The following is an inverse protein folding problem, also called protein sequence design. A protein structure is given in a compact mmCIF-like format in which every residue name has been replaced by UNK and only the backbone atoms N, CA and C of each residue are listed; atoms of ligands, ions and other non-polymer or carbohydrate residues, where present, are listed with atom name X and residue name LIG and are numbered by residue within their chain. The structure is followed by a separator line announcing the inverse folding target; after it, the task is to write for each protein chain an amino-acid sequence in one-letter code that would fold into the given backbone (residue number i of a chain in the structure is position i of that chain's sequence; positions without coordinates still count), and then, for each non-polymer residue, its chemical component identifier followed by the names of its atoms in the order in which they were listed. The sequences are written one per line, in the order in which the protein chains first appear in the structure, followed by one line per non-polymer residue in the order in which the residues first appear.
data_IF_597213618838
#
_entry.id   IF_597213618838
#
_cell.length_a   1.000
_cell.length_b   1.000
_cell.length_c   1.000
_cell.angle_alpha   90.00
_cell.angle_beta   90.00
_cell.angle_gamma   90.00
#
_symmetry.space_group_name_H-M   'P 1'
#
loop_
_entity.id
_entity.type
_entity.pdbx_description
1 polymer ?
#
# COMPACT_ATOMS: atom_id res chain seq x y z
N UNK A 1 45.51 -15.30 -17.12
CA UNK A 1 44.36 -16.42 -16.53
C UNK A 1 43.33 -15.45 -15.76
N UNK A 2 41.44 -15.01 -16.35
CA UNK A 2 41.35 -14.62 -15.15
C UNK A 2 40.43 -15.59 -13.88
N UNK A 3 40.86 -14.82 -12.63
CA UNK A 3 40.50 -15.61 -11.16
C UNK A 3 38.95 -16.23 -11.20
N UNK A 4 38.81 -17.32 -11.07
CA UNK A 4 37.57 -17.85 -11.18
C UNK A 4 36.88 -17.39 -10.13
N UNK A 5 35.48 -17.52 -9.66
CA UNK A 5 34.46 -17.06 -9.18
C UNK A 5 34.88 -17.70 -7.69
N UNK A 6 34.69 -19.21 -8.02
CA UNK A 6 35.63 -20.36 -7.23
C UNK A 6 36.90 -20.39 -6.50
N UNK A 7 37.60 -19.08 -6.13
CA UNK A 7 38.81 -18.74 -5.83
C UNK A 7 38.98 -17.64 -4.94
N UNK A 8 37.64 -17.12 -4.79
CA UNK A 8 37.51 -15.95 -3.71
C UNK A 8 37.12 -17.06 -2.44
N UNK A 9 37.88 -15.76 -1.48
CA UNK A 9 37.53 -15.60 -0.26
C UNK A 9 35.97 -15.45 -0.40
N UNK A 10 35.33 -16.13 1.19
CA UNK A 10 33.63 -16.53 1.19
C UNK A 10 33.64 -14.90 1.68
N UNK A 11 34.17 -14.14 2.28
CA UNK A 11 34.04 -12.72 2.58
C UNK A 11 33.37 -12.17 1.01
N UNK A 12 34.18 -12.02 0.13
CA UNK A 12 33.88 -11.27 -0.75
C UNK A 12 32.72 -12.14 -1.84
N UNK A 13 32.89 -13.65 -1.68
CA UNK A 13 31.80 -13.91 -2.48
C UNK A 13 30.22 -13.61 -1.96
N UNK A 14 30.13 -13.28 -0.37
CA UNK A 14 29.14 -12.64 0.34
C UNK A 14 28.86 -11.61 -0.19
N UNK A 15 29.71 -10.80 -0.50
CA UNK A 15 29.73 -9.08 -0.83
C UNK A 15 29.50 -8.92 -2.27
N UNK A 16 29.63 -10.02 -3.04
CA UNK A 16 29.28 -10.03 -4.74
C UNK A 16 27.81 -10.47 -4.62
N UNK A 17 27.42 -11.29 -4.00
CA UNK A 17 26.04 -12.29 -3.51
C UNK A 17 25.08 -10.39 -2.94
N UNK A 18 25.70 -9.72 -2.27
CA UNK A 18 24.92 -8.44 -1.76
C UNK A 18 24.68 -7.87 -2.83
N UNK A 19 25.05 -7.45 -4.10
CA UNK A 19 24.47 -6.67 -5.20
C UNK A 19 24.21 -8.00 -6.31
N UNK A 20 23.46 -8.76 -6.17
CA UNK A 20 22.87 -9.50 -6.63
C UNK A 20 21.35 -9.65 -6.32
N UNK A 21 20.54 -9.20 -7.29
CA UNK A 21 19.15 -9.70 -7.02
C UNK A 21 18.98 -11.62 -6.45
N UNK A 22 17.85 -11.74 -5.88
CA UNK A 22 17.79 -13.30 -5.15
C UNK A 22 17.63 -14.09 -6.58
N UNK A 23 17.18 -13.84 -7.12
CA UNK A 23 16.60 -14.99 -8.52
C UNK A 23 18.37 -15.40 -8.57
N UNK A 24 19.28 -14.49 -8.84
CA UNK A 24 20.33 -14.29 -9.23
C UNK A 24 21.76 -15.36 -8.57
N UNK A 25 21.58 -14.99 -7.25
CA UNK A 25 21.98 -15.38 -5.96
C UNK A 25 21.77 -16.73 -5.84
N UNK A 26 20.17 -17.70 -5.95
CA UNK A 26 19.69 -18.48 -6.13
C UNK A 26 20.33 -19.62 -7.00
N UNK A 27 20.23 -19.16 -8.13
CA UNK A 27 20.91 -19.62 -9.44
C UNK A 27 22.93 -19.95 -9.17
N UNK A 28 23.22 -18.82 -8.96
CA UNK A 28 24.50 -19.00 -8.34
C UNK A 28 24.97 -20.02 -6.93
N UNK A 29 24.08 -20.06 -6.46
CA UNK A 29 24.34 -21.05 -4.91
C UNK A 29 24.02 -22.34 -5.75
N UNK A 30 23.00 -22.69 -6.28
CA UNK A 30 22.61 -23.78 -6.38
C UNK A 30 23.58 -24.93 -7.81
N UNK A 31 24.62 -23.69 -8.52
CA UNK A 31 25.46 -24.78 -9.54
C UNK A 31 26.90 -24.27 -9.17
N UNK A 32 27.37 -23.39 -8.46
CA UNK A 32 28.61 -23.05 -7.93
C UNK A 32 28.80 -22.76 -6.49
N UNK A 33 28.06 -22.91 -5.25
CA UNK A 33 28.39 -22.53 -4.24
C UNK A 33 27.52 -23.20 -3.14
N UNK A 34 27.08 -24.68 -3.13
CA UNK A 34 26.66 -25.01 -2.82
C UNK A 34 26.63 -25.62 -1.14
N UNK A 35 28.04 -25.03 -0.60
CA UNK A 35 28.27 -25.03 0.87
C UNK A 35 27.74 -23.44 1.14
N UNK A 36 27.73 -22.32 0.92
CA UNK A 36 27.07 -21.38 1.04
C UNK A 36 25.40 -21.69 1.28
N UNK A 37 24.78 -22.49 0.61
CA UNK A 37 23.46 -23.02 0.77
C UNK A 37 23.15 -24.11 1.55
N UNK A 38 24.06 -23.81 2.20
CA UNK A 38 23.76 -25.00 3.96
C UNK A 38 23.76 -23.93 4.74
N UNK A 39 24.64 -22.45 4.79
CA UNK A 39 24.50 -21.90 5.97
C UNK A 39 23.45 -21.23 6.18
N UNK A 40 23.11 -20.92 7.47
CA UNK A 40 21.60 -20.01 7.24
C UNK A 40 22.13 -18.58 7.70
N UNK A 41 22.98 -18.31 8.02
CA UNK A 41 23.30 -16.94 8.07
C UNK A 41 23.34 -16.20 7.04
N UNK A 42 23.96 -17.09 5.82
CA UNK A 42 24.07 -16.53 4.65
C UNK A 42 22.73 -16.39 3.72
N UNK A 43 21.48 -17.02 3.77
CA UNK A 43 20.40 -16.42 3.84
C UNK A 43 19.19 -15.81 4.04
N UNK A 44 20.10 -15.80 5.81
CA UNK A 44 18.91 -14.45 6.21
C UNK A 44 19.41 -13.47 5.56
N UNK A 45 21.30 -13.02 5.61
CA UNK A 45 21.56 -11.96 5.17
C UNK A 45 21.00 -11.41 3.44
N UNK A 46 21.37 -12.56 2.97
CA UNK A 46 20.39 -12.79 0.86
C UNK A 46 18.89 -12.18 1.31
N UNK A 47 18.17 -12.42 2.32
CA UNK A 47 16.94 -12.07 2.23
C UNK A 47 16.49 -11.03 3.10
N UNK A 48 17.25 -10.60 3.71
CA UNK A 48 17.35 -9.12 4.68
C UNK A 48 17.70 -8.08 3.88
N UNK A 49 19.09 -8.60 2.95
CA UNK A 49 18.84 -7.17 1.58
C UNK A 49 17.75 -7.76 0.60
N UNK A 50 16.64 -8.63 0.26
CA UNK A 50 15.96 -8.52 -0.54
C UNK A 50 14.87 -7.74 -0.55
N UNK A 51 14.48 -8.26 1.24
CA UNK A 51 13.33 -7.49 2.14
C UNK A 51 13.49 -5.84 1.69
N UNK A 52 14.45 -5.45 2.04
CA UNK A 52 14.87 -3.92 1.73
C UNK A 52 14.17 -3.45 0.29
N UNK A 53 13.91 -4.00 -0.75
CA UNK A 53 13.42 -3.71 -2.19
C UNK A 53 12.16 -4.11 -2.42
N UNK A 54 11.73 -5.53 -1.98
CA UNK A 54 11.03 -6.47 -2.34
C UNK A 54 10.52 -6.91 -1.45
N UNK A 55 8.97 -7.25 -1.18
CA UNK A 55 8.12 -7.57 -0.15
C UNK A 55 8.72 -9.35 -0.30
N UNK A 56 8.74 -9.85 0.90
CA UNK A 56 8.74 -11.31 0.99
C UNK A 56 7.60 -12.42 1.41
N UNK A 57 7.19 -13.24 1.30
CA UNK A 57 5.99 -14.09 1.79
C UNK A 57 6.31 -13.84 3.31
N UNK A 58 6.24 -13.12 3.88
CA UNK A 58 6.38 -12.98 5.45
C UNK A 58 5.96 -11.63 5.70
N UNK A 59 5.60 -11.30 7.20
CA UNK A 59 5.02 -10.18 7.83
C UNK A 59 6.41 -9.06 7.43
N UNK A 60 6.80 -7.96 7.78
CA UNK A 60 7.80 -7.52 7.00
C UNK A 60 8.88 -7.37 8.30
N UNK A 61 8.16 -7.52 9.42
CA UNK A 61 8.85 -7.53 10.81
C UNK A 61 9.29 -8.72 11.05
N UNK A 62 9.06 -9.78 10.34
CA UNK A 62 9.13 -10.75 10.96
C UNK A 62 10.69 -11.44 10.96
N UNK A 63 11.32 -11.47 12.41
CA UNK A 63 12.33 -11.73 12.17
C UNK A 63 12.98 -13.14 12.20
N UNK A 64 13.87 -13.28 11.00
CA UNK A 64 14.43 -14.21 10.09
C UNK A 64 15.43 -14.91 10.91
N UNK A 65 15.89 -14.52 12.09
CA UNK A 65 16.58 -15.60 12.58
C UNK A 65 16.01 -16.32 13.53
N UNK A 66 14.87 -16.41 13.35
CA UNK A 66 13.87 -17.34 14.06
C UNK A 66 13.44 -18.72 13.08
N UNK A 67 13.59 -17.91 11.71
CA UNK A 67 13.48 -19.32 10.59
C UNK A 67 14.29 -20.28 10.35
N UNK A 68 14.00 -21.69 10.17
CA UNK A 68 14.86 -22.54 9.84
C UNK A 68 15.45 -22.55 8.59
N UNK A 69 16.97 -22.85 8.46
CA UNK A 69 17.01 -23.16 7.30
C UNK A 69 16.54 -23.39 6.23
N UNK A 70 15.44 -24.40 6.63
CA UNK A 70 14.35 -25.00 5.32
C UNK A 70 13.23 -24.29 5.07
N UNK A 71 12.96 -23.24 5.99
CA UNK A 71 12.34 -22.03 5.73
C UNK A 71 12.49 -21.09 4.75
N UNK A 72 13.86 -20.06 5.49
CA UNK A 72 14.46 -19.60 4.75
C UNK A 72 14.53 -19.70 3.35
N UNK A 73 15.25 -21.39 3.06
CA UNK A 73 14.94 -21.73 1.37
C UNK A 73 13.66 -22.03 0.56
N UNK A 74 12.97 -21.88 1.61
CA UNK A 74 11.62 -22.02 0.75
C UNK A 74 11.02 -20.77 0.36
N UNK A 75 11.10 -19.57 1.72
CA UNK A 75 11.20 -18.09 1.15
C UNK A 75 11.88 -17.67 -0.37
N UNK A 76 12.99 -18.10 -0.13
CA UNK A 76 13.41 -17.33 -1.72
C UNK A 76 13.13 -18.20 -2.69
N UNK A 77 12.95 -19.62 -2.44
CA UNK A 77 12.39 -19.99 -3.59
C UNK A 77 10.75 -19.66 -4.34
N UNK A 78 10.03 -19.23 -3.13
CA UNK A 78 8.82 -19.13 -3.28
C UNK A 78 8.88 -17.51 -4.03
N UNK A 79 10.14 -16.96 -3.56
CA UNK A 79 10.09 -15.54 -4.70
C UNK A 79 10.89 -15.45 -5.38
N UNK A 80 11.78 -16.09 -6.38
CA UNK A 80 12.37 -16.34 -7.39
C UNK A 80 11.57 -17.50 -8.15
N UNK A 81 10.70 -18.27 -7.68
CA UNK A 81 9.22 -18.66 -8.41
C UNK A 81 8.03 -17.01 -9.06
N UNK A 82 7.52 -16.09 -8.03
CA UNK A 82 6.98 -15.35 -8.14
C UNK A 82 7.62 -14.29 -8.80
N UNK A 83 8.76 -13.68 -9.18
CA UNK A 83 9.84 -13.04 -9.58
C UNK A 83 9.85 -13.61 -11.35
N UNK A 84 9.65 -15.04 -11.61
CA UNK A 84 9.82 -15.23 -12.86
C UNK A 84 8.43 -15.40 -13.63
N UNK A 85 7.35 -15.59 -12.53
CA UNK A 85 6.00 -15.55 -13.33
C UNK A 85 5.58 -13.99 -13.80
N UNK A 86 6.14 -13.21 -13.10
CA UNK A 86 5.97 -11.81 -12.76
C UNK A 86 6.81 -11.06 -14.19
N UNK A 87 7.60 -11.80 -14.36
CA UNK A 87 8.98 -11.41 -15.68
C UNK A 87 7.85 -11.77 -17.55
N UNK A 88 7.07 -12.52 -16.77
CA UNK A 88 5.80 -12.82 -18.21
C UNK A 88 5.24 -11.48 -18.20
N UNK A 89 4.67 -11.25 -19.92
CA UNK A 89 4.19 -10.28 -20.33
C UNK A 89 2.18 -10.76 -19.70
N UNK A 90 2.23 -11.95 -19.51
CA UNK A 90 1.03 -12.65 -19.30
C UNK A 90 1.14 -13.55 -18.07
N UNK A 91 1.16 -13.16 -16.59
CA UNK A 91 1.90 -14.33 -15.43
C UNK A 91 0.82 -14.83 -15.42
N UNK A 92 0.70 -16.45 -15.65
CA UNK A 92 0.51 -17.38 -14.78
C UNK A 92 -0.28 -18.08 -13.79
N UNK A 93 -1.57 -18.30 -13.82
CA UNK A 93 -2.17 -18.88 -12.62
C UNK A 93 -1.44 -20.30 -12.43
N UNK A 94 -1.09 -20.62 -11.07
CA UNK A 94 -0.66 -21.68 -10.81
C UNK A 94 -1.36 -22.80 -10.09
N UNK A 95 -2.38 -22.01 -9.51
CA UNK A 95 -3.74 -22.65 -8.40
C UNK A 95 -4.90 -22.32 -10.08
N UNK A 96 -5.82 -23.11 -9.50
CA UNK A 96 -7.14 -22.97 -9.78
C UNK A 96 -7.68 -22.12 -8.61
N UNK A 97 -8.66 -21.06 -9.38
CA UNK A 97 -9.43 -20.36 -8.57
C UNK A 97 -9.94 -21.31 -7.79
N UNK A 98 -10.06 -20.81 -5.97
CA UNK A 98 -10.48 -21.11 -5.13
C UNK A 98 -11.16 -19.69 -4.74
N UNK A 99 -12.69 -20.39 -4.55
CA UNK A 99 -13.98 -18.71 -4.40
C UNK A 99 -15.08 -19.87 -3.02
N UNK A 100 -14.86 -18.82 -2.02
CA UNK A 100 -15.59 -18.68 -1.21
C UNK A 100 -16.98 -18.04 -0.91
N UNK A 101 -18.07 -18.30 -0.81
CA UNK A 101 -19.23 -17.24 0.07
C UNK A 101 -18.61 -16.71 1.02
N UNK A 102 -19.00 -15.75 1.29
CA UNK A 102 -18.92 -14.23 2.02
C UNK A 102 -19.83 -15.17 3.50
N UNK A 103 -19.56 -14.47 4.39
CA UNK A 103 -20.95 -14.43 5.57
C UNK A 103 -22.11 -14.14 4.93
N UNK A 104 -22.79 -15.13 5.20
CA UNK A 104 -24.57 -14.72 4.16
C UNK A 104 -24.18 -14.01 3.12
N UNK A 105 -23.24 -14.35 2.11
CA UNK A 105 -23.38 -14.12 0.63
C UNK A 105 -23.62 -12.73 0.19
N UNK A 106 -23.24 -11.67 1.45
CA UNK A 106 -23.00 -10.00 1.20
C UNK A 106 -22.17 -10.04 0.52
N UNK A 107 -22.10 -8.83 -0.24
CA UNK A 107 -20.97 -7.91 -0.97
C UNK A 107 -20.30 -7.76 0.79
N UNK A 108 -18.74 -7.49 0.82
CA UNK A 108 -18.08 -7.02 1.48
C UNK A 108 -16.71 -6.50 0.72
N UNK A 109 -16.47 -5.15 1.19
CA UNK A 109 -15.12 -4.57 1.12
C UNK A 109 -14.10 -4.85 1.38
N UNK A 110 -13.14 -4.59 0.75
CA UNK A 110 -11.73 -4.77 1.45
C UNK A 110 -11.25 -3.56 2.05
N UNK A 111 -10.95 -3.84 3.64
CA UNK A 111 -10.11 -2.45 4.03
C UNK A 111 -8.55 -2.51 4.25
N UNK A 112 -8.36 -3.45 4.98
CA UNK A 112 -7.02 -3.63 4.82
C UNK A 112 -6.83 -5.42 4.67
N UNK A 113 -5.89 -5.44 4.29
CA UNK A 113 -5.12 -7.28 4.05
C UNK A 113 -3.45 -7.09 5.09
N UNK A 114 -3.87 -7.96 6.43
CA UNK A 114 -3.21 -8.03 7.63
C UNK A 114 -1.65 -8.75 6.88
N UNK A 115 -0.88 -8.13 6.39
CA UNK A 115 0.44 -8.70 6.24
C UNK A 115 1.15 -9.58 6.93
N UNK A 116 1.49 -11.14 6.17
CA UNK A 116 2.00 -11.71 6.54
C UNK A 116 0.75 -12.85 7.05
N UNK A 117 -0.34 -12.34 7.59
CA UNK A 117 -1.28 -13.27 7.87
C UNK A 117 -2.37 -13.71 6.99
N UNK A 118 -3.37 -14.30 7.46
CA UNK A 118 -4.31 -15.04 6.48
C UNK A 118 -6.08 -14.58 6.55
N UNK A 119 -5.40 -13.22 6.96
CA UNK A 119 -6.68 -12.33 7.64
C UNK A 119 -6.99 -10.99 6.97
N UNK A 120 -8.25 -10.59 6.31
CA UNK A 120 -8.27 -9.51 6.03
C UNK A 120 -9.30 -8.58 6.82
N UNK A 121 -9.16 -7.50 6.96
CA UNK A 121 -10.74 -6.71 7.59
C UNK A 121 -11.34 -6.02 6.53
N UNK A 122 -12.46 -6.26 6.36
CA UNK A 122 -13.70 -6.10 5.32
C UNK A 122 -14.78 -5.58 5.90
N UNK A 123 -15.48 -4.45 5.15
CA UNK A 123 -16.97 -3.87 5.66
C UNK A 123 -17.85 -4.83 5.07
N UNK A 124 -18.86 -4.52 5.42
CA UNK A 124 -20.34 -5.05 5.00
C UNK A 124 -21.08 -4.12 5.79
N UNK A 125 -21.80 -3.29 4.78
CA UNK A 125 -22.79 -2.95 5.53
C UNK A 125 -22.51 -1.40 6.57
N UNK A 126 -22.93 -1.63 7.66
CA UNK A 126 -22.11 -0.72 8.51
C UNK A 126 -21.21 -1.17 9.38
N UNK A 127 -21.10 -2.64 9.39
CA UNK A 127 -19.82 -3.20 10.23
C UNK A 127 -18.82 -3.89 9.45
N UNK A 128 -17.80 -3.48 10.11
CA UNK A 128 -16.05 -4.01 9.90
C UNK A 128 -15.99 -5.70 11.05
N UNK A 129 -15.14 -6.44 10.22
CA UNK A 129 -15.12 -7.67 10.82
C UNK A 129 -13.54 -8.30 10.15
N UNK A 130 -13.22 -9.08 10.89
CA UNK A 130 -11.80 -9.59 10.48
C UNK A 130 -12.70 -10.82 9.95
N UNK A 131 -11.74 -11.53 8.50
CA UNK A 131 -11.94 -12.88 7.83
C UNK A 131 -11.09 -13.44 7.28
N UNK A 132 -10.95 -14.74 8.18
CA UNK A 132 -9.73 -15.52 7.60
C UNK A 132 -10.21 -16.31 6.61
N UNK A 133 -9.33 -15.88 5.28
CA UNK A 133 -9.62 -16.68 3.73
C UNK A 133 -9.54 -17.86 3.62
N UNK A 134 -8.67 -17.93 4.14
CA UNK A 134 -8.02 -20.00 4.35
C UNK A 134 -8.87 -20.66 4.98
N UNK A 135 -9.49 -20.43 6.07
CA UNK A 135 -10.09 -21.76 6.76
C UNK A 135 -11.57 -20.61 6.22
N UNK A 136 -11.99 -20.20 5.71
CA UNK A 136 -13.16 -19.83 4.85
C UNK A 136 -14.24 -19.23 6.52
N UNK A 137 -13.81 -18.61 7.46
CA UNK A 137 -14.62 -18.18 9.18
C UNK A 137 -13.92 -17.14 9.13
N UNK A 138 -15.06 -16.38 9.64
CA UNK A 138 -15.15 -15.32 10.30
C UNK A 138 -13.83 -15.35 11.74
N UNK A 139 -13.33 -14.28 12.22
CA UNK A 139 -12.42 -14.04 13.08
C UNK A 139 -13.37 -14.44 14.51
N UNK A 140 -12.91 -14.75 16.01
CA UNK A 140 -13.72 -15.01 17.16
C UNK A 140 -14.51 -13.81 17.97
N UNK A 141 -13.73 -12.83 17.59
CA UNK A 141 -13.98 -11.32 18.02
C UNK A 141 -15.34 -10.97 17.03
N UNK A 142 -16.19 -10.25 17.75
CA UNK A 142 -17.32 -9.40 17.06
C UNK A 142 -17.23 -9.08 16.06
N UNK A 143 -18.10 -8.46 14.97
CA UNK A 143 -17.65 -7.17 14.32
C UNK A 143 -18.32 -6.30 14.76
N UNK A 144 -17.35 -5.04 14.52
CA UNK A 144 -17.46 -3.38 14.65
C UNK A 144 -18.36 -2.81 13.78
N UNK A 145 -19.21 -2.51 14.43
CA UNK A 145 -20.47 -1.18 14.26
C UNK A 145 -19.72 0.39 14.14
N UNK A 146 -19.51 0.60 12.35
CA UNK A 146 -18.74 2.01 12.57
C UNK A 146 -19.76 2.96 11.45
N UNK A 147 -20.62 2.26 11.23
CA UNK A 147 -21.31 3.34 10.24
C UNK A 147 -21.16 3.05 8.39
N UNK A 148 -21.50 4.15 7.77
CA UNK A 148 -20.75 4.21 6.13
C UNK A 148 -19.21 4.45 5.98
N UNK A 149 -18.86 4.29 5.71
CA UNK A 149 -17.28 4.79 5.88
C UNK A 149 -17.10 5.36 4.44
N UNK A 150 -16.67 6.86 5.24
CA UNK A 150 -16.57 8.04 4.15
C UNK A 150 -14.98 7.94 3.74
N UNK A 151 -13.94 7.84 4.84
CA UNK A 151 -12.67 7.59 4.66
C UNK A 151 -11.89 6.48 5.91
N UNK A 152 -11.09 5.66 5.13
CA UNK A 152 -10.25 5.08 5.71
C UNK A 152 -8.27 5.12 6.06
N UNK A 153 -7.95 5.00 6.74
CA UNK A 153 -6.43 4.77 6.81
C UNK A 153 -5.75 3.61 7.65
N UNK A 154 -5.27 3.07 6.77
CA UNK A 154 -4.77 1.41 7.40
C UNK A 154 -3.16 1.94 7.69
N UNK A 155 -2.63 1.42 9.03
CA UNK A 155 -1.44 1.24 9.47
C UNK A 155 -1.13 -0.32 10.03
N UNK A 156 0.09 -0.29 9.98
CA UNK A 156 0.69 -1.55 9.81
C UNK A 156 2.08 -2.08 10.82
N UNK A 157 2.37 -2.23 11.63
CA UNK A 157 2.84 -2.38 12.50
C UNK A 157 3.14 -3.48 12.96
N UNK A 158 4.61 -3.69 13.87
CA UNK A 158 4.76 -5.24 14.07
C UNK A 158 3.93 -5.92 15.15
N UNK A 159 2.94 -6.84 14.49
CA UNK A 159 2.21 -7.73 15.13
C UNK A 159 0.75 -6.74 15.38
N UNK A 160 0.48 -5.56 15.50
CA UNK A 160 -0.45 -4.50 15.30
C UNK A 160 -0.80 -4.23 14.22
N UNK A 161 -2.25 -4.49 13.36
CA UNK A 161 -2.62 -3.42 12.28
C UNK A 161 -3.95 -2.59 12.75
N UNK A 162 -3.56 -1.24 12.21
CA UNK A 162 -4.69 -0.50 12.74
C UNK A 162 -5.45 0.16 11.72
N UNK A 163 -6.46 0.68 11.79
CA UNK A 163 -7.69 1.32 10.64
C UNK A 163 -8.43 2.12 11.08
N UNK A 164 -7.93 3.44 10.43
CA UNK A 164 -8.64 4.83 11.49
C UNK A 164 -9.38 4.85 10.10
N UNK A 165 -11.16 4.42 10.57
CA UNK A 165 -12.07 5.06 10.18
C UNK A 165 -12.81 6.06 9.84
N UNK A 166 -13.67 7.18 9.44
CA UNK A 166 -14.38 8.13 9.59
C UNK A 166 -15.41 7.45 8.43
N UNK A 167 -16.55 7.15 9.38
CA UNK A 167 -18.00 6.70 8.86
C UNK A 167 -19.17 7.93 9.47
N UNK A 168 -20.37 7.97 8.56
CA UNK A 168 -21.05 8.81 9.69
C UNK A 168 -22.46 7.57 9.65
N UNK A 169 -22.68 8.47 11.03
CA UNK A 169 -23.79 7.72 11.91
C UNK A 169 -25.20 8.47 11.48
N UNK A 170 -26.24 8.45 11.10
CA UNK A 170 -27.25 8.94 11.25
C UNK A 170 -27.52 10.18 11.20
N UNK A 171 -26.38 11.07 11.73
CA UNK A 171 -26.68 12.20 12.00
C UNK A 171 -25.06 13.23 11.94
N UNK A 172 -24.29 12.57 12.52
CA UNK A 172 -22.67 12.80 13.22
C UNK A 172 -21.68 11.67 12.02
N UNK A 173 -20.48 12.63 12.05
CA UNK A 173 -19.52 12.39 11.50
C UNK A 173 -18.74 11.47 12.78
N UNK A 174 -18.08 10.16 12.60
CA UNK A 174 -17.49 9.34 13.67
C UNK A 174 -16.19 9.47 13.09
N UNK A 175 -15.01 9.09 13.78
CA UNK A 175 -13.60 8.58 13.42
C UNK A 175 -13.41 7.65 14.61
N UNK A 176 -13.33 5.91 13.80
CA UNK A 176 -13.30 4.92 14.66
C UNK A 176 -11.51 4.71 14.57
N UNK A 177 -10.75 4.12 15.43
CA UNK A 177 -9.53 2.92 15.02
C UNK A 177 -10.02 2.27 15.51
N UNK A 178 -10.41 1.49 14.79
CA UNK A 178 -9.95 -0.45 14.63
C UNK A 178 -8.85 -0.62 14.72
N UNK A 179 -8.14 -1.79 15.85
CA UNK A 179 -6.77 -2.11 16.28
C UNK A 179 -7.14 -3.52 16.30
N UNK A 180 -6.41 -4.23 14.98
CA UNK A 180 -6.78 -5.34 15.21
C UNK A 180 -4.95 -6.14 15.04
N UNK A 181 -4.82 -6.75 16.62
CA UNK A 181 -3.72 -7.59 17.58
C UNK A 181 -3.59 -8.78 16.46
N UNK A 182 -2.33 -9.13 16.42
CA UNK A 182 -1.98 -10.42 16.02
C UNK A 182 -0.44 -11.08 15.86
N UNK A 183 -0.51 -12.29 16.60
CA UNK A 183 0.84 -13.39 16.56
C UNK A 183 1.16 -14.52 15.97
N UNK A 184 1.90 -14.79 14.83
CA UNK A 184 2.09 -15.98 14.52
C UNK A 184 1.03 -16.00 13.45
N UNK A 185 0.16 -14.84 12.79
CA UNK A 185 -0.93 -15.50 11.93
C UNK A 185 -1.72 -15.24 12.30
N UNK A 186 -2.25 -15.42 13.90
CA UNK A 186 -3.76 -15.39 14.12
C UNK A 186 -4.34 -13.88 14.82
N UNK A 187 -5.22 -13.61 14.79
CA UNK A 187 -5.55 -12.19 15.32
C UNK A 187 -5.65 -12.87 16.69
N UNK A 188 -5.71 -12.00 17.90
CA UNK A 188 -5.28 -11.90 19.22
C UNK A 188 -6.65 -11.42 20.04
N UNK A 189 -6.33 -10.13 19.52
CA UNK A 189 -7.48 -9.22 19.81
C UNK A 189 -7.85 -8.05 18.51
N UNK A 190 -9.35 -7.52 18.69
CA UNK A 190 -9.75 -6.66 17.26
C UNK A 190 -11.13 -5.32 18.33
N UNK A 191 -10.52 -4.74 18.39
CA UNK A 191 -10.99 -3.38 19.52
C UNK A 191 -11.14 -2.24 18.62
N UNK A 192 -12.07 -1.20 18.93
CA UNK A 192 -12.49 -0.53 18.17
C UNK A 192 -12.56 0.49 19.54
N UNK A 193 -11.75 1.95 18.62
CA UNK A 193 -11.56 3.09 19.91
C UNK A 193 -12.50 3.87 18.65
N UNK A 194 -13.63 5.09 19.65
CA UNK A 194 -14.44 5.86 19.04
C UNK A 194 -13.93 7.51 19.29
N UNK A 195 -13.98 8.28 18.65
CA UNK A 195 -13.68 9.79 18.46
C UNK A 195 -14.61 10.32 18.42
N UNK A 196 -14.93 11.53 18.84
CA UNK A 196 -15.55 12.88 18.07
C UNK A 196 -14.99 13.22 16.96
N UNK A 197 -15.89 13.71 15.88
CA UNK A 197 -15.37 14.56 14.92
C UNK A 197 -14.75 15.84 15.14
N UNK A 198 -13.64 16.31 14.46
CA UNK A 198 -13.81 17.63 14.77
C UNK A 198 -14.54 18.55 13.52
N UNK A 199 -15.56 19.89 14.24
CA UNK A 199 -16.05 20.23 12.83
C UNK A 199 -15.41 20.43 12.08
N UNK A 200 -16.04 20.05 10.89
CA UNK A 200 -15.34 20.66 9.54
C UNK A 200 -15.48 22.08 9.02
N UNK A 201 -14.57 22.53 8.81
CA UNK A 201 -14.15 23.94 8.37
C UNK A 201 -14.28 23.66 6.78
N UNK A 202 -13.89 22.66 5.93
CA UNK A 202 -13.72 22.50 4.81
C UNK A 202 -13.92 21.22 4.06
N UNK A 203 -13.64 21.41 2.72
CA UNK A 203 -13.35 19.65 2.28
C UNK A 203 -12.82 18.88 2.80
N UNK A 204 -12.95 17.72 3.33
CA UNK A 204 -12.54 16.47 4.09
C UNK A 204 -11.91 15.73 3.41
N UNK A 205 -10.30 15.38 2.82
CA UNK A 205 -9.57 15.26 2.36
C UNK A 205 -8.63 13.45 2.71
N UNK A 206 -8.09 13.80 3.81
CA UNK A 206 -7.52 12.41 4.14
C UNK A 206 -7.87 12.55 5.78
N UNK A 207 -7.23 11.15 6.28
CA UNK A 207 -7.84 10.65 7.87
C UNK A 207 -5.96 10.03 8.28
N UNK A 208 -5.94 10.01 8.93
CA UNK A 208 -4.63 9.68 9.68
C UNK A 208 -4.68 9.34 10.82
N UNK A 209 -3.64 8.40 11.48
CA UNK A 209 -3.81 8.08 13.00
C UNK A 209 -1.69 7.94 12.80
N UNK A 210 -1.51 8.43 14.24
CA UNK A 210 0.24 7.69 14.06
C UNK A 210 0.32 7.64 15.98
N UNK A 211 0.58 6.64 16.00
CA UNK A 211 1.16 6.37 17.55
C UNK A 211 0.07 6.85 18.51
N UNK A 212 -1.32 6.75 18.69
CA UNK A 212 -1.85 7.48 19.29
C UNK A 212 -2.45 8.95 19.13
N UNK A 213 -2.32 9.52 17.73
CA UNK A 213 -2.62 10.46 17.82
C UNK A 213 -3.57 10.29 16.07
N UNK A 214 -4.57 10.75 16.48
CA UNK A 214 -5.89 10.62 15.11
C UNK A 214 -5.81 12.20 14.50
N UNK A 215 -6.22 12.19 13.39
CA UNK A 215 -6.47 13.64 12.71
C UNK A 215 -6.95 13.28 11.27
N UNK A 216 -7.50 14.42 11.23
CA UNK A 216 -8.06 14.54 9.89
C UNK A 216 -7.30 15.91 8.93
N UNK A 217 -7.39 15.57 7.70
CA UNK A 217 -6.89 17.23 6.77
C UNK A 217 -7.66 17.54 6.16
N UNK A 218 -7.58 18.93 5.61
CA UNK A 218 -9.09 19.58 5.38
C UNK A 218 -8.12 20.85 4.29
N UNK A 219 -9.25 20.50 3.28
CA UNK A 219 -8.85 21.77 2.16
C UNK A 219 -9.92 22.91 2.86
N UNK A 220 -9.35 24.36 3.29
CA UNK A 220 -9.72 25.62 2.79
C UNK A 220 -9.71 26.15 1.53
N UNK A 221 -10.28 25.85 0.55
CA UNK A 221 -10.13 26.47 -0.82
C UNK A 221 -9.94 27.81 -0.34
N UNK A 222 -11.05 28.79 0.62
CA UNK A 222 -10.57 29.84 0.22
C UNK A 222 -9.77 30.47 1.10
N UNK A 223 -8.49 30.39 1.89
CA UNK A 223 -7.52 30.40 2.28
C UNK A 223 -6.05 29.94 2.23
N UNK A 224 -5.95 29.24 0.55
CA UNK A 224 -4.62 28.67 0.12
C UNK A 224 -3.98 27.81 1.20
N UNK A 225 -4.60 27.23 2.54
CA UNK A 225 -3.60 26.02 3.68
C UNK A 225 -4.89 25.14 3.96
N UNK A 226 -3.86 23.77 4.08
CA UNK A 226 -4.73 22.82 4.49
C UNK A 226 -4.77 22.96 5.97
N UNK A 227 -5.95 22.52 6.62
CA UNK A 227 -6.04 22.50 7.90
C UNK A 227 -5.91 20.84 8.31
N UNK A 228 -4.86 20.62 9.49
CA UNK A 228 -5.16 19.66 10.27
C UNK A 228 -5.14 19.35 11.39
N UNK A 229 -6.76 18.60 11.43
CA UNK A 229 -7.28 18.17 12.96
C UNK A 229 -7.07 17.16 13.80
N UNK A 230 -6.51 17.11 14.84
CA UNK A 230 -6.19 16.11 15.46
C UNK A 230 -6.42 16.13 16.89
N UNK A 231 -7.05 14.56 17.44
CA UNK A 231 -7.26 14.72 19.09
C UNK A 231 -5.71 13.72 19.26
N UNK A 232 -4.80 13.23 20.40
CA UNK A 232 -4.43 12.41 20.85
C UNK A 232 -5.02 11.37 21.59
N UNK A 233 -5.16 10.14 21.67
CA UNK A 233 -5.74 9.10 22.80
C UNK A 233 -4.73 9.37 24.21
N UNK A 234 -3.73 9.78 24.18
CA UNK A 234 -3.49 9.92 25.49
C UNK A 234 -3.76 11.04 26.71
N UNK A 235 -4.90 11.77 25.97
CA UNK A 235 -5.40 13.26 26.43
C UNK A 235 -6.64 12.98 27.16
N UNK A 236 -6.29 13.28 28.41
CA UNK A 236 -7.32 13.11 29.61
C UNK A 236 -8.76 13.33 29.36
N UNK A 237 -8.96 14.29 28.07
CA UNK A 237 -10.08 14.64 27.41
C UNK A 237 -9.98 14.73 26.33
N UNK A 238 -10.08 13.64 25.04
CA UNK A 238 -10.29 13.35 23.84
C UNK A 238 -10.66 14.02 22.75
N UNK A 239 -11.27 15.81 23.41
CA UNK A 239 -11.95 16.48 22.77
C UNK A 239 -11.01 17.62 22.43
N UNK A 240 -9.64 17.78 22.72
CA UNK A 240 -9.38 19.12 22.47
C UNK A 240 -8.97 18.56 21.21
N UNK A 241 -8.90 18.95 20.00
CA UNK A 241 -8.46 19.34 18.41
C UNK A 241 -7.12 20.37 18.59
N UNK A 242 -6.32 20.02 18.11
CA UNK A 242 -5.55 20.47 18.11
C UNK A 242 -5.36 21.06 15.82
N UNK A 243 -5.40 22.18 15.71
CA UNK A 243 -5.55 22.49 14.08
C UNK A 243 -4.17 23.03 13.81
N UNK A 244 -3.48 22.82 13.30
CA UNK A 244 -1.94 23.03 12.45
C UNK A 244 -2.92 23.91 11.11
N UNK A 245 -2.33 24.64 10.86
CA UNK A 245 -1.90 25.51 8.87
C UNK A 245 -1.12 25.72 8.46
N UNK A 246 -1.22 24.36 7.37
CA UNK A 246 0.06 24.40 6.20
C UNK A 246 -0.35 25.00 4.79
N UNK A 247 0.56 26.07 5.15
CA UNK A 247 0.58 27.06 3.99
C UNK A 247 0.27 26.40 2.80
N UNK A 248 0.03 26.62 1.34
CA UNK A 248 0.50 25.86 0.20
C UNK A 248 0.99 27.38 -0.79
N UNK A 249 1.58 26.51 -1.52
CA UNK A 249 2.40 27.40 -2.79
C UNK A 249 1.74 27.66 -3.97
N UNK A 250 0.53 26.68 -4.04
CA UNK A 250 -0.15 26.37 -5.42
C UNK A 250 -1.31 27.24 -5.75
N UNK A 251 -1.62 27.32 -7.04
CA UNK A 251 -2.58 28.17 -8.01
C UNK A 251 -3.78 27.27 -7.88
N UNK A 252 -4.77 27.99 -7.78
CA UNK A 252 -6.04 27.51 -7.63
C UNK A 252 -7.04 26.61 -8.53
N UNK A 253 -6.39 25.90 -8.66
CA UNK A 253 -6.71 24.35 -10.13
C UNK A 253 -7.88 23.80 -8.83
N UNK A 254 -8.86 23.97 -9.95
CA UNK A 254 -10.20 22.76 -9.00
C UNK A 254 -9.89 21.45 -9.09
N UNK A 255 -8.52 20.57 -9.82
CA UNK A 255 -8.40 19.52 -9.83
C UNK A 255 -7.21 18.85 -8.41
N UNK A 256 -7.21 19.54 -7.79
CA UNK A 256 -6.25 19.20 -6.68
C UNK A 256 -6.80 17.63 -5.83
N UNK A 257 -5.54 16.79 -6.30
CA UNK A 257 -5.32 15.36 -5.40
C UNK A 257 -5.02 15.30 -4.19
N UNK A 258 -5.38 15.23 -3.27
CA UNK A 258 -4.49 14.70 -2.11
C UNK A 258 -4.81 13.67 -1.31
N UNK A 259 -3.83 13.44 -0.39
CA UNK A 259 -3.45 12.30 0.50
C UNK A 259 -2.76 12.67 1.36
N UNK A 260 -2.40 11.46 3.01
CA UNK A 260 -1.72 11.53 3.80
C UNK A 260 -0.94 9.65 3.35
N UNK A 261 0.50 10.28 4.21
CA UNK A 261 0.65 8.83 4.66
C UNK A 261 1.74 9.32 6.26
N UNK A 262 1.78 7.92 6.76
CA UNK A 262 2.60 7.88 8.15
C UNK A 262 3.47 7.23 8.03
N UNK A 263 4.70 7.63 8.51
CA UNK A 263 5.91 6.78 8.23
C UNK A 263 6.87 7.00 9.63
N UNK A 264 6.60 6.50 10.30
CA UNK A 264 8.11 6.02 11.55
C UNK A 264 7.16 7.18 12.52
N UNK A 265 6.47 7.65 12.97
CA UNK A 265 5.53 9.07 13.81
C UNK A 265 5.53 9.92 12.44
N UNK A 266 5.89 10.43 11.07
CA UNK A 266 5.89 11.58 10.27
C UNK A 266 4.99 11.19 9.88
N UNK A 267 4.00 12.34 9.84
CA UNK A 267 3.10 12.71 8.85
C UNK A 267 3.08 13.57 7.52
N UNK A 268 2.68 12.61 6.47
CA UNK A 268 3.34 13.62 5.08
C UNK A 268 1.69 13.68 4.06
N UNK A 269 1.55 15.01 3.94
CA UNK A 269 0.60 15.65 3.42
C UNK A 269 0.83 15.24 1.96
N UNK A 270 0.33 15.24 1.06
CA UNK A 270 0.68 15.06 -0.47
C UNK A 270 -0.50 15.80 -1.17
N UNK A 271 0.11 16.47 -1.92
CA UNK A 271 -1.28 17.51 -2.97
C UNK A 271 -0.62 17.62 -4.36
N UNK A 272 -1.27 16.49 -5.17
CA UNK A 272 -1.05 16.44 -7.13
C UNK A 272 -1.88 17.73 -7.43
N UNK A 273 -1.00 18.55 -8.33
CA UNK A 273 -1.78 19.47 -9.12
C UNK A 273 -2.02 19.24 -10.75
N UNK A 274 -1.80 18.39 -11.20
CA UNK A 274 -1.28 18.11 -12.73
C UNK A 274 -0.09 18.04 -13.04
N UNK A 275 1.27 18.88 -12.43
CA UNK A 275 2.26 19.53 -12.36
C UNK A 275 3.50 19.16 -11.67
N UNK A 276 2.53 18.73 -10.29
CA UNK A 276 3.75 18.34 -9.28
C UNK A 276 3.05 17.64 -8.43
N UNK A 277 3.59 16.90 -7.28
CA UNK A 277 3.27 16.64 -6.42
C UNK A 277 4.32 17.21 -5.19
N UNK A 278 3.43 18.30 -4.11
CA UNK A 278 3.53 18.96 -3.29
C UNK A 278 3.93 17.84 -2.16
N UNK A 279 4.57 17.84 -0.90
CA UNK A 279 4.89 16.91 -0.07
C UNK A 279 4.95 17.69 1.28
N UNK A 280 4.54 18.34 2.56
CA UNK A 280 4.12 18.81 3.13
C UNK A 280 4.66 17.39 4.55
N UNK A 281 5.92 17.59 5.17
CA UNK A 281 6.20 16.82 6.02
C UNK A 281 5.73 17.50 7.42
N UNK A 282 4.97 16.61 8.47
CA UNK A 282 4.73 17.29 9.81
C UNK A 282 5.46 16.39 10.96
N UNK A 283 6.25 16.75 11.55
CA UNK A 283 6.95 15.81 12.51
C UNK A 283 6.02 15.54 13.87
N UNK A 284 6.11 14.28 14.13
CA UNK A 284 5.49 13.57 15.70
C UNK A 284 5.39 14.78 16.18
N UNK A 285 6.81 15.48 16.40
CA UNK A 285 7.11 16.13 18.13
C UNK A 285 6.29 17.70 17.74
N UNK A 286 6.50 17.71 16.07
CA UNK A 286 5.41 19.24 16.23
C UNK A 286 3.59 18.62 16.11
N UNK A 287 3.53 17.83 15.71
CA UNK A 287 2.28 17.54 15.71
C UNK A 287 1.25 17.08 17.47
N UNK A 288 2.43 16.58 18.19
CA UNK A 288 2.09 16.64 20.10
C UNK A 288 2.48 17.76 20.42
N UNK A 289 3.27 18.57 19.96
CA UNK A 289 3.73 19.77 21.02
C UNK A 289 2.39 20.83 20.18
N UNK A 290 1.45 20.54 19.18
CA UNK A 290 0.42 22.03 18.54
C UNK A 290 1.37 22.76 17.91
N UNK A 291 2.73 22.82 18.26
CA UNK A 291 3.63 23.96 17.19
C UNK A 291 4.46 22.99 15.66
N UNK A 292 3.93 23.87 14.63
CA UNK A 292 4.75 23.55 13.44
C UNK A 292 5.68 24.27 13.14
N UNK A 293 7.29 23.65 13.66
CA UNK A 293 8.75 24.71 12.90
C UNK A 293 8.79 23.86 11.82
N UNK A 294 8.21 25.00 10.70
CA UNK A 294 8.47 24.89 9.16
C UNK A 294 8.36 23.76 8.74
N UNK A 295 6.75 23.21 8.22
CA UNK A 295 7.36 21.58 7.68
C UNK A 295 8.08 21.32 6.40
N UNK A 296 8.90 20.87 6.19
CA UNK A 296 9.85 20.14 5.36
C UNK A 296 8.91 20.24 3.63
N UNK A 297 9.10 21.03 2.90
CA UNK A 297 8.26 21.24 1.71
C UNK A 297 9.35 20.49 0.77
N UNK A 298 8.28 19.24 0.19
CA UNK A 298 9.00 18.62 -1.01
C UNK A 298 8.04 18.99 -2.73
N UNK A 299 9.14 18.80 -3.93
CA UNK A 299 8.53 19.12 -4.60
C UNK A 299 8.84 18.10 -5.54
N UNK A 300 7.92 17.25 -6.02
CA UNK A 300 8.17 16.62 -7.18
C UNK A 300 7.55 16.71 -8.45
N UNK A 301 8.37 16.42 -9.84
CA UNK A 301 7.89 17.16 -10.95
C UNK A 301 6.57 16.04 -11.65
N UNK A 302 5.72 16.42 -12.18
CA UNK A 302 4.88 15.42 -12.96
C UNK A 302 5.35 15.86 -14.57
N UNK A 303 5.66 14.96 -14.93
CA UNK A 303 5.25 14.89 -16.92
C UNK A 303 3.71 15.57 -16.69
N UNK A 304 3.46 16.64 -17.39
CA UNK A 304 2.19 16.92 -17.58
C UNK A 304 1.89 16.29 -18.02
N UNK A 305 0.01 15.68 -17.90
CA UNK A 305 -0.84 15.38 -18.56
C UNK A 305 -1.53 15.88 -20.06
N UNK A 306 -1.62 16.02 -20.99
CA UNK A 306 -2.21 16.30 -22.68
C UNK A 306 -3.52 17.50 -21.75
N UNK A 307 -4.23 16.12 -21.43
CA UNK A 307 -5.96 16.90 -21.05
C UNK A 307 -6.50 16.10 -19.75
N UNK A 308 -6.72 16.20 -18.74
CA UNK A 308 -7.66 15.59 -17.51
C UNK A 308 -8.96 16.34 -17.72
N UNK A 309 -9.68 14.85 -18.02
CA UNK A 309 -11.44 14.92 -18.19
C UNK A 309 -12.04 14.00 -17.42
N UNK A 310 -11.67 13.22 -16.29
CA UNK A 310 -12.52 12.63 -15.03
C UNK A 310 -11.76 11.80 -13.74
N UNK A 311 -12.70 11.35 -13.16
CA UNK A 311 -12.27 11.18 -11.97
C UNK A 311 -10.72 11.10 -11.92
N UNK A 312 -10.68 11.55 -10.31
CA UNK A 312 -8.98 11.65 -10.10
C UNK A 312 -8.93 10.57 -8.46
N UNK A 313 -8.62 10.18 -8.33
CA UNK A 313 -8.13 8.91 -7.05
C UNK A 313 -7.09 9.33 -6.44
N UNK A 314 -6.24 9.02 -5.25
CA UNK A 314 -5.17 8.89 -4.45
C UNK A 314 -5.19 7.46 -3.63
N UNK A 315 -4.23 6.69 -3.74
CA UNK A 315 -4.36 5.76 -2.69
C UNK A 315 -3.12 5.56 -2.14
N UNK A 316 -2.81 5.57 -0.92
CA UNK A 316 -1.99 4.92 -0.36
C UNK A 316 -1.08 3.89 -0.30
N UNK A 317 -0.32 3.70 -0.03
CA UNK A 317 0.97 2.43 0.09
C UNK A 317 0.73 2.21 1.55
N UNK A 318 0.25 1.04 2.03
CA UNK A 318 0.34 0.81 3.32
C UNK A 318 1.01 0.35 4.04
N UNK A 319 2.43 0.22 3.43
CA UNK A 319 3.49 -0.42 4.40
C UNK A 319 5.08 0.05 3.47
N UNK A 320 5.36 0.98 4.31
CA UNK A 320 7.12 1.51 4.29
C UNK A 320 7.75 2.09 3.26
N UNK A 321 7.71 2.98 3.18
CA UNK A 321 8.59 3.55 2.07
C UNK A 321 10.14 2.87 1.91
N UNK A 322 10.45 2.11 2.48
CA UNK A 322 11.71 1.27 2.23
C UNK A 322 11.76 0.20 0.99
N UNK A 323 10.41 0.40 0.50
CA UNK A 323 10.20 0.01 -0.88
C UNK A 323 10.17 1.06 -1.92
N UNK A 324 10.30 1.90 -1.75
CA UNK A 324 10.62 3.31 -2.53
C UNK A 324 9.10 3.66 -3.57
N UNK A 325 8.11 3.29 -3.08
CA UNK A 325 7.13 4.22 -3.13
C UNK A 325 6.50 4.85 -1.96
N UNK A 326 5.58 6.33 -2.24
CA UNK A 326 5.19 6.76 -1.21
C UNK A 326 3.30 6.79 -1.53
N UNK A 327 2.88 7.11 -2.97
CA UNK A 327 1.60 7.35 -3.20
C UNK A 327 1.65 6.93 -4.34
N UNK A 328 0.25 6.67 -4.89
CA UNK A 328 0.06 6.87 -6.47
C UNK A 328 -1.08 8.00 -6.85
N UNK A 329 -1.17 8.65 -7.25
CA UNK A 329 -2.19 9.23 -8.28
C UNK A 329 -2.99 8.82 -9.35
N UNK A 330 -3.73 8.69 -9.51
CA UNK A 330 -4.52 8.15 -10.75
C UNK A 330 -5.50 9.27 -11.24
N UNK A 331 -5.30 9.77 -12.33
CA UNK A 331 -6.18 10.58 -13.30
C UNK A 331 -6.51 9.46 -14.57
N UNK A 332 -7.77 10.34 -15.10
CA UNK A 332 -8.22 9.80 -16.24
C UNK A 332 -8.58 10.64 -17.03
N UNK A 333 -7.50 10.58 -18.78
CA UNK A 333 -7.06 11.65 -19.20
C UNK A 333 -7.67 11.47 -21.11
N UNK A 334 -7.47 12.20 -21.56
CA UNK A 334 -7.85 11.55 -22.68
C UNK A 334 -6.43 12.00 -23.82
N UNK A 335 -6.29 10.63 -24.06
CA UNK A 335 -5.38 10.92 -25.40
C UNK A 335 -6.09 11.47 -27.07
N UNK A 336 -5.52 13.02 -26.85
CA UNK A 336 -6.07 13.56 -27.99
C UNK A 336 -5.18 13.03 -29.49
N UNK A 337 -3.93 11.84 -29.42
CA UNK A 337 -3.75 11.36 -30.87
C UNK A 337 -4.23 10.33 -31.01
N UNK A 338 -4.69 9.48 -29.98
CA UNK A 338 -5.42 8.34 -30.36
C UNK A 338 -7.50 8.69 -30.22
N UNK A 339 -7.43 9.64 -29.56
CA UNK A 339 -8.60 10.32 -29.54
C UNK A 339 -9.88 8.57 -28.85
N UNK A 340 -8.98 8.73 -27.49
CA UNK A 340 -9.56 7.10 -26.61
C UNK A 340 -9.15 7.98 -25.09
N UNK A 341 -9.75 7.67 -23.77
CA UNK A 341 -9.66 7.57 -22.98
C UNK A 341 -8.43 6.91 -22.38
N UNK A 342 -7.44 7.18 -21.40
CA UNK A 342 -6.52 6.48 -20.98
C UNK A 342 -6.87 7.02 -19.32
N UNK A 343 -6.12 5.78 -18.52
CA UNK A 343 -5.90 6.22 -17.45
C UNK A 343 -4.29 6.61 -16.76
N UNK A 344 -3.94 7.71 -16.18
CA UNK A 344 -2.33 7.73 -15.83
C UNK A 344 -2.17 7.53 -14.78
N UNK A 345 -0.74 6.64 -13.64
CA UNK A 345 -0.65 6.04 -12.98
C UNK A 345 0.75 7.22 -12.21
N UNK A 346 0.53 8.09 -11.57
CA UNK A 346 1.89 9.12 -11.19
C UNK A 346 2.13 7.96 -10.06
N UNK A 347 3.56 7.73 -9.60
CA UNK A 347 4.22 7.31 -8.92
C UNK A 347 5.02 7.92 -7.81
N UNK A 348 4.93 8.26 -6.81
CA UNK A 348 5.93 9.09 -5.81
C UNK A 348 6.73 8.14 -5.44
N UNK A 349 7.95 8.64 -6.00
CA UNK A 349 9.23 7.41 -5.54
C UNK A 349 9.55 8.06 -4.29
N UNK A 350 10.28 7.43 -3.49
CA UNK A 350 10.75 7.56 -2.42
C UNK A 350 11.88 6.90 -1.73
N UNK A 351 12.39 7.50 -1.10
CA UNK A 351 13.95 6.41 -0.38
C UNK A 351 14.17 6.96 1.08
N UNK A 352 14.62 5.89 1.98
CA UNK A 352 15.31 6.23 3.35
C UNK A 352 16.25 7.46 3.49
N UNK A 353 16.07 8.20 4.09
CA UNK A 353 17.51 8.77 4.47
C UNK A 353 18.45 8.22 5.67
N UNK A 354 19.71 8.04 5.28
CA UNK A 354 20.58 7.44 5.89
C UNK A 354 20.60 8.15 7.08
N UNK A 355 19.70 9.16 7.77
CA UNK A 355 20.07 10.07 8.90
C UNK A 355 19.52 9.15 10.06
N UNK A 356 20.06 9.09 11.20
CA UNK A 356 18.50 8.47 12.33
C UNK A 356 17.90 9.41 12.85
N UNK A 357 16.68 8.83 12.64
CA UNK A 357 15.57 9.02 12.84
C UNK A 357 15.65 10.06 14.11
N UNK A 358 15.63 11.34 13.87
CA UNK A 358 15.90 12.30 15.67
C UNK A 358 13.69 12.36 16.16
N UNK A 359 12.67 12.36 15.66
CA UNK A 359 11.99 12.52 15.18
C UNK A 359 11.23 14.13 14.71
N UNK A 360 12.56 14.58 14.17
CA UNK A 360 12.26 15.73 13.64
C UNK A 360 12.33 16.38 11.96
N UNK A 361 13.43 15.32 11.92
CA UNK A 361 13.89 15.39 10.44
C UNK A 361 12.99 14.61 9.53
N UNK A 362 12.77 14.45 8.66
CA UNK A 362 11.68 13.54 7.66
C UNK A 362 12.96 12.13 7.52
N UNK A 363 12.63 11.14 7.62
CA UNK A 363 13.32 9.86 7.56
C UNK A 363 13.20 9.30 6.37
N UNK A 364 12.32 10.40 4.92
CA UNK A 364 12.66 10.19 4.15
C UNK A 364 12.89 11.32 3.14
N UNK A 365 13.68 10.48 1.78
CA UNK A 365 13.68 11.84 0.58
C UNK A 365 12.58 11.15 -0.46
N UNK A 366 12.05 12.44 -1.05
CA UNK A 366 11.22 12.06 -2.44
C UNK A 366 12.38 12.45 -3.78
N UNK A 367 12.32 11.52 -5.07
CA UNK A 367 12.72 11.38 -6.01
C UNK A 367 12.14 12.33 -6.74
N UNK A 368 12.72 12.98 -7.42
CA UNK A 368 12.11 13.86 -8.61
C UNK A 368 12.75 13.32 -10.29
N UNK A 369 11.88 13.15 -11.12
CA UNK A 369 10.58 13.53 -11.32
C UNK A 369 9.78 12.42 -10.46
N UNK A 370 8.70 12.47 -10.43
CA UNK A 370 7.44 11.28 -10.14
C UNK A 370 7.47 10.90 -11.73
N UNK A 371 7.01 9.18 -11.21
CA UNK A 371 7.46 8.02 -12.65
C UNK A 371 5.95 8.02 -13.16
N UNK A 372 4.94 8.14 -14.36
CA UNK A 372 3.63 8.50 -14.74
C UNK A 372 3.69 7.47 -15.92
N UNK A 373 3.12 6.37 -15.38
CA UNK A 373 2.40 5.25 -16.77
C UNK A 373 1.20 4.78 -17.24
N UNK A 374 1.09 5.12 -18.22
CA UNK A 374 -0.53 5.23 -19.23
C UNK A 374 -1.07 4.22 -19.16
N UNK A 375 -2.32 3.64 -18.74
CA UNK A 375 -2.77 2.51 -19.61
C UNK A 375 -3.96 2.87 -20.45
N UNK A 376 -4.43 2.47 -21.37
CA UNK A 376 -5.18 2.18 -22.36
C UNK A 376 -6.78 2.35 -21.63
N UNK A 377 -7.73 3.10 -21.67
CA UNK A 377 -9.45 2.63 -21.06
C UNK A 377 -9.73 3.71 -19.90
N UNK A 378 -10.49 3.17 -19.83
CA UNK A 378 -11.25 4.28 -18.21
C UNK A 378 -11.25 3.03 -17.33
N UNK A 379 -11.03 3.75 -16.11
CA UNK A 379 -11.43 2.91 -14.69
C UNK A 379 -12.69 3.36 -14.59
N UNK A 380 -13.83 2.19 -14.73
CA UNK A 380 -14.67 2.27 -14.08
C UNK A 380 -14.77 2.38 -12.46
N UNK A 381 -15.48 3.06 -12.34
CA UNK A 381 -16.30 3.52 -10.61
C UNK A 381 -15.41 2.62 -9.89
N UNK A 382 -14.18 3.16 -9.64
CA UNK A 382 -13.56 2.58 -8.41
C UNK A 382 -13.26 1.54 -8.06
N UNK A 383 -12.74 0.36 -8.72
CA UNK A 383 -12.27 -1.27 -8.73
C UNK A 383 -10.84 -0.91 -8.44
N UNK A 384 -10.24 0.38 -8.13
CA UNK A 384 -8.64 0.01 -7.97
C UNK A 384 -7.93 -0.79 -6.55
N UNK A 385 -7.59 -1.82 -6.79
CA UNK A 385 -6.63 -2.42 -5.77
C UNK A 385 -5.53 -2.46 -5.62
N UNK A 386 -5.29 -1.51 -4.36
CA UNK A 386 -4.08 -1.54 -3.82
C UNK A 386 -3.00 -2.92 -3.29
N UNK A 387 -1.63 -3.08 -3.90
CA UNK A 387 -0.90 -3.88 -3.84
C UNK A 387 -0.21 -4.00 -2.16
N UNK A 388 -0.17 -4.49 -1.94
CA UNK A 388 0.80 -4.34 -0.49
C UNK A 388 2.24 -3.52 0.11
N UNK A 389 3.03 -3.22 -1.40
CA UNK A 389 3.91 -2.57 -1.18
C UNK A 389 4.77 -1.88 -2.09
N UNK A 390 4.97 -2.38 -3.42
CA UNK A 390 5.49 -2.09 -5.16
C UNK A 390 4.83 -2.17 -6.01
N UNK A 391 3.01 -2.32 -6.00
CA UNK A 391 2.59 -2.76 -6.98
C UNK A 391 1.07 -2.06 -6.94
N UNK A 392 0.41 -1.73 -8.19
CA UNK A 392 -1.02 -1.58 -8.66
C UNK A 392 -1.74 -2.13 -9.46
N UNK A 393 -3.05 -3.09 -8.69
CA UNK A 393 -4.02 -4.09 -9.58
C UNK A 393 -4.88 -2.72 -10.22
N UNK A 394 -4.96 -2.82 -11.34
CA UNK A 394 -6.26 -2.36 -11.50
C UNK A 394 -7.40 -2.82 -12.40
N UNK A 395 -8.81 -2.82 -12.85
CA UNK A 395 -9.46 -3.20 -13.61
C UNK A 395 -9.71 -1.93 -14.41
N UNK A 396 -9.46 -2.41 -15.54
CA UNK A 396 -9.55 -1.38 -16.85
C UNK A 396 -10.73 -1.67 -17.68
N UNK A 397 -11.90 -0.68 -18.18
CA UNK A 397 -12.95 -1.00 -18.99
C UNK A 397 -12.09 -0.54 -20.41
N UNK A 398 -12.38 -1.65 -21.46
CA UNK A 398 -11.87 -0.92 -22.60
C UNK A 398 -13.26 -0.88 -23.63
N UNK A 399 -13.03 0.12 -24.49
CA UNK A 399 -14.53 0.51 -25.40
C UNK A 399 -14.83 -1.00 -26.01
N UNK A 400 -13.88 -1.68 -26.34
CA UNK A 400 -14.12 -2.88 -27.20
C UNK A 400 -14.44 -4.28 -27.10
N UNK A 401 -13.77 -4.58 -25.72
CA UNK A 401 -12.90 -5.18 -25.21
C UNK A 401 -13.81 -6.16 -23.72
N UNK A 402 -14.27 -7.31 -23.09
CA UNK A 402 -14.58 -7.60 -21.61
C UNK A 402 -13.71 -7.06 -20.87
N UNK A 403 -14.11 -6.49 -19.60
CA UNK A 403 -13.09 -6.39 -19.07
C UNK A 403 -11.69 -6.80 -18.46
N UNK A 404 -10.77 -6.40 -18.34
CA UNK A 404 -9.53 -6.52 -17.93
C UNK A 404 -9.01 -6.27 -16.82
N UNK A 405 -8.09 -7.05 -15.70
CA UNK A 405 -7.73 -7.42 -14.63
C UNK A 405 -6.10 -6.76 -15.53
N UNK A 406 -5.29 -5.82 -15.01
CA UNK A 406 -4.20 -5.24 -15.38
C UNK A 406 -3.06 -4.91 -14.25
N UNK A 407 -2.34 -5.74 -13.74
CA UNK A 407 -1.30 -5.36 -12.62
C UNK A 407 -0.23 -4.35 -13.30
N UNK A 408 -0.09 -3.21 -12.80
CA UNK A 408 1.29 -2.36 -13.51
C UNK A 408 2.08 -2.17 -11.56
N UNK A 409 3.06 -2.98 -11.87
CA UNK A 409 4.22 -2.60 -10.68
C UNK A 409 5.37 -1.52 -11.04
N UNK A 410 5.56 -1.25 -9.79
CA UNK A 410 6.91 -0.16 -9.77
C UNK A 410 7.82 -0.96 -9.38
N UNK A 411 8.97 -0.79 -10.09
CA UNK A 411 10.41 -0.83 -9.67
C UNK A 411 11.39 0.18 -9.18
N UNK A 412 11.43 -0.03 -7.97
CA UNK A 412 12.39 1.04 -7.12
C UNK A 412 13.80 1.29 -7.38
N UNK A 413 14.34 0.20 -8.09
CA UNK A 413 15.59 0.25 -8.59
C UNK A 413 16.13 0.89 -9.55
N UNK A 414 15.33 0.67 -10.69
CA UNK A 414 15.24 0.99 -12.06
C UNK A 414 14.25 2.28 -12.39
N UNK A 415 13.15 2.50 -11.56
CA UNK A 415 12.06 3.89 -11.29
C UNK A 415 11.57 3.62 -12.88
N UNK A 416 10.90 2.13 -12.99
CA UNK A 416 10.32 1.76 -14.02
C UNK A 416 9.14 1.13 -14.34
N UNK A 417 8.02 1.38 -14.55
CA UNK A 417 6.65 0.52 -14.18
C UNK A 417 7.06 -0.86 -15.61
N UNK A 418 6.16 -1.96 -14.70
CA UNK A 418 5.73 -2.94 -15.63
C UNK A 418 4.08 -3.15 -15.68
N UNK A 419 3.51 -3.32 -16.62
CA UNK A 419 2.48 -4.09 -16.45
C UNK A 419 2.20 -5.25 -17.59
N UNK A 420 1.63 -5.92 -16.53
CA UNK A 420 0.84 -7.29 -17.04
C UNK A 420 -0.34 -7.29 -17.36
N UNK A 421 -1.05 -8.15 -18.07
CA UNK A 421 -2.29 -8.80 -18.19
C UNK A 421 -2.51 -9.77 -17.23
N UNK A 422 -3.24 -9.81 -16.10
CA UNK A 422 -3.48 -11.09 -15.77
C UNK A 422 -4.84 -12.23 -16.05
N UNK A 423 -4.45 -13.12 -16.05
CA UNK A 423 -4.88 -14.45 -16.66
C UNK A 423 -6.54 -14.77 -15.46
N UNK A 424 -7.40 -14.04 -15.56
CA UNK A 424 -8.18 -14.30 -15.04
C UNK A 424 -9.39 -15.27 -15.47
N UNK A 425 -9.95 -16.35 -14.53
CA UNK A 425 -10.46 -17.32 -15.06
C UNK A 425 -11.53 -16.84 -15.63
N UNK A 426 -12.23 -17.46 -16.78
CA UNK A 426 -13.66 -16.85 -17.93
C UNK A 426 -14.90 -17.07 -16.59
N UNK A 427 -14.97 -18.28 -15.52
CA UNK A 427 -16.24 -18.21 -15.06
C UNK A 427 -15.89 -16.90 -13.49
N UNK A 428 -14.65 -16.15 -13.90
CA UNK A 428 -15.48 -15.19 -13.18
C UNK A 428 -15.66 -13.63 -13.73
N UNK A 429 -16.92 -13.16 -12.95
CA UNK A 429 -17.74 -12.20 -13.47
C UNK A 429 -16.94 -10.80 -13.01
N UNK A 430 -16.19 -10.18 -13.90
CA UNK A 430 -15.37 -9.00 -13.75
C UNK A 430 -15.97 -7.65 -13.61
N UNK A 431 -17.33 -7.60 -14.00
CA UNK A 431 -18.27 -6.52 -14.12
C UNK A 431 -19.21 -6.05 -12.97
N UNK A 432 -19.40 -7.78 -12.44
CA UNK A 432 -19.64 -7.45 -11.24
C UNK A 432 -18.88 -7.19 -9.79
N UNK A 433 -17.67 -6.87 -10.19
CA UNK A 433 -16.71 -7.26 -8.91
C UNK A 433 -16.97 -6.03 -7.94
N UNK A 434 -16.65 -6.00 -6.81
CA UNK A 434 -17.17 -5.03 -5.70
C UNK A 434 -15.62 -4.77 -5.08
N UNK A 435 -14.63 -5.25 -5.00
CA UNK A 435 -13.25 -5.13 -4.50
C UNK A 435 -12.44 -6.23 -4.83
N UNK A 436 -11.03 -5.57 -5.02
CA UNK A 436 -10.09 -6.26 -5.13
C UNK A 436 -8.84 -5.83 -4.02
N UNK A 437 -7.97 -6.99 -3.80
CA UNK A 437 -6.65 -6.65 -2.86
C UNK A 437 -5.86 -7.71 -3.29
N UNK A 438 -4.45 -7.13 -3.58
CA UNK A 438 -3.39 -8.42 -3.85
C UNK A 438 -2.32 -7.77 -3.09
N UNK A 439 -1.75 -9.18 -2.58
CA UNK A 439 -0.34 -9.77 -1.92
C UNK A 439 0.52 -9.90 -2.42
N UNK A 440 1.41 -9.00 -3.06
CA UNK A 440 2.45 -9.17 -3.65
C UNK A 440 3.82 -10.50 -2.88
N UNK A 441 3.54 -9.87 -1.89
CA UNK A 441 4.61 -11.33 -0.88
C UNK A 441 4.38 -12.31 -1.55
N UNK A 442 2.67 -12.76 -1.27
CA UNK A 442 2.23 -14.61 -1.89
C UNK A 442 1.95 -14.50 -3.49
N UNK A 443 2.22 -13.37 -3.69
CA UNK A 443 1.47 -13.68 -5.76
C UNK A 443 0.51 -13.90 -5.43
N UNK A 444 -0.64 -13.47 -4.82
CA UNK A 444 -2.13 -13.52 -4.51
C UNK A 444 -2.68 -12.65 -5.01
N UNK A 445 -3.95 -12.63 -5.59
CA UNK A 445 -5.05 -11.75 -5.90
C UNK A 445 -6.48 -12.09 -5.21
N UNK A 446 -7.13 -11.53 -4.57
CA UNK A 446 -8.47 -11.56 -3.88
C UNK A 446 -9.42 -10.56 -4.58
N UNK A 447 -10.44 -11.22 -4.28
CA UNK A 447 -11.59 -10.85 -5.42
C UNK A 447 -12.89 -10.70 -4.65
N UNK A 448 -13.58 -9.50 -4.46
CA UNK A 448 -14.82 -9.88 -4.34
C UNK A 448 -15.82 -9.51 -4.61
N UNK A 449 -16.96 -9.86 -5.10
CA UNK A 449 -18.19 -9.40 -6.16
C UNK A 449 -19.21 -8.99 -5.44
N UNK A 450 -20.27 -8.73 -6.31
CA UNK A 450 -21.81 -8.12 -5.52
C UNK A 450 -22.41 -8.87 -5.37
N UNK A 451 -21.99 -10.26 -5.52
CA UNK A 451 -23.31 -11.49 -4.64
C UNK A 451 -22.47 -11.79 -3.21
N UNK A 452 -21.61 -11.48 -2.82
CA UNK A 452 -20.71 -12.09 -1.98
C UNK A 452 -20.06 -13.53 -1.87
N UNK A 453 -19.36 -13.08 -3.14
CA UNK A 453 -18.56 -14.50 -3.69
C UNK A 453 -16.85 -13.44 -3.41
N UNK A 454 -16.15 -14.20 -2.29
CA UNK A 454 -14.42 -14.23 -2.27
C UNK A 454 -13.49 -14.92 -3.25
N UNK A 455 -12.90 -14.69 -4.14
CA UNK A 455 -12.06 -15.53 -4.98
C UNK A 455 -10.79 -15.07 -4.86
N UNK A 456 -10.20 -15.84 -4.61
CA UNK A 456 -8.46 -16.05 -4.67
C UNK A 456 -8.07 -16.80 -5.89
N UNK A 457 -7.24 -15.75 -6.39
CA UNK A 457 -6.01 -16.30 -7.62
C UNK A 457 -4.50 -15.98 -7.45
N UNK A 458 -4.24 -17.46 -7.63
CA UNK A 458 -2.51 -17.21 -6.84
C UNK A 458 -1.33 -17.80 -8.24
N UNK A 459 -0.34 -16.81 -8.04
CA UNK A 459 0.70 -16.81 -8.95
C UNK A 459 1.76 -17.54 -8.79
N UNK A 460 1.54 -18.11 -7.83
CA UNK A 460 3.14 -19.25 -7.23
C UNK A 460 2.95 -19.91 -6.95
#
# INVERSE_FOLDING_TARGET
MPLGLSQLPSDIILEIVTCLDLPDVVSLVLVRFQLLSTQRSFWISVLETTRRTYPLACSPDADLSRFTLEALKQLASSYQKLQLNWKRAEPQLVRAMVSNPLPDSEPAKFLVNIQGTDVFVLEKGTQVFCWNYKLAQLSPFPPVEVGYIQLLFPTQHPGICSVCVLAQNASSLQTSVLTITHELGKVTSFTSEVFEAPVLEGDLRSLFAIEGVVGLIQLVEAQSYSTISFCSTRDIEPRLYHTLKLPRSMSTSMDLLSDCITYKGHLYSLIEDGYSVQIQHVSRKDLVSGYCRSAGEYSCDIVPPPLVIGTAVCSMTSSTASYGLCAVFVRVERDDEKNMNCTSFTFVPTSLTHSVDDGLSSPLAFDSPCVTHRVDGILEDVNIAWLGNNGLAVVTDLPTQPHKLTLLRYHPVDKSVSQHLLNVPENLDLSILEAICVDEATGSLYLTTQDGLFSTLEYV
#
